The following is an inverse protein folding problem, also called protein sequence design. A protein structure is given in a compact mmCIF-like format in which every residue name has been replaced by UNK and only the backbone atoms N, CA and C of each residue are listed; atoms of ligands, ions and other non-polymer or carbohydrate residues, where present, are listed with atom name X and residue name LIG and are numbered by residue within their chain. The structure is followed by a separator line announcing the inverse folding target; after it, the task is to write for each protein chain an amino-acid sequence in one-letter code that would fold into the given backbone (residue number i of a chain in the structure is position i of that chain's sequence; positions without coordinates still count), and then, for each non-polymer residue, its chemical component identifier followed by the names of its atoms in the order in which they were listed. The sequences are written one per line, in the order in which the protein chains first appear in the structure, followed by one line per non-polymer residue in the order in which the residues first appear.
data_IF_709855309861
#
_entry.id   IF_709855309861
#
_cell.length_a   1.000
_cell.length_b   1.000
_cell.length_c   1.000
_cell.angle_alpha   90.00
_cell.angle_beta   90.00
_cell.angle_gamma   90.00
#
_symmetry.space_group_name_H-M   'P 1'
#
loop_
_entity.id
_entity.type
_entity.pdbx_description
1 polymer ?
#
# COMPACT_ATOMS: atom_id res chain seq x y z
N UNK A 1 -30.54 85.13 24.26
CA UNK A 1 -30.71 83.83 24.61
C UNK A 1 -29.14 82.89 24.34
N UNK A 2 -28.93 82.00 26.21
CA UNK A 2 -27.94 82.07 26.08
C UNK A 2 -26.91 80.96 25.61
N UNK A 3 -25.55 80.83 25.51
CA UNK A 3 -24.92 79.69 25.17
C UNK A 3 -24.86 78.61 26.35
N UNK A 4 -24.41 76.80 26.19
CA UNK A 4 -24.03 76.29 26.87
C UNK A 4 -23.68 74.84 26.19
N UNK A 5 -22.17 74.49 26.26
CA UNK A 5 -21.79 73.19 25.88
C UNK A 5 -22.46 72.00 25.94
N UNK A 6 -22.05 71.05 25.10
CA UNK A 6 -21.77 69.89 25.88
C UNK A 6 -21.31 69.01 24.29
N UNK A 7 -20.08 69.01 24.77
CA UNK A 7 -18.99 67.44 23.98
C UNK A 7 -19.53 66.56 24.47
N UNK A 8 -20.15 65.29 23.60
CA UNK A 8 -19.91 63.84 24.17
C UNK A 8 -19.20 63.11 22.71
N UNK A 9 -17.97 63.55 23.07
CA UNK A 9 -16.84 62.70 22.53
C UNK A 9 -16.66 61.40 22.90
N UNK A 10 -17.31 60.19 21.66
CA UNK A 10 -17.07 59.02 22.41
C UNK A 10 -16.14 58.08 22.44
N UNK A 11 -15.68 57.45 23.50
CA UNK A 11 -13.98 57.33 23.23
C UNK A 11 -13.80 55.73 22.59
N UNK A 12 -13.48 55.97 21.46
CA UNK A 12 -12.89 54.99 20.84
C UNK A 12 -11.92 54.23 21.35
N UNK A 13 -12.25 53.12 22.71
CA UNK A 13 -11.78 52.37 22.67
C UNK A 13 -10.70 51.50 22.05
N UNK A 14 -9.79 52.35 21.75
CA UNK A 14 -8.54 51.41 20.60
C UNK A 14 -7.74 50.73 21.16
N UNK A 15 -8.03 49.21 20.89
CA UNK A 15 -7.56 48.10 21.79
C UNK A 15 -6.03 48.04 20.74
N UNK A 16 -4.99 48.24 21.98
CA UNK A 16 -4.01 48.13 21.70
C UNK A 16 -3.67 47.63 20.85
N UNK A 17 -3.84 47.76 19.77
CA UNK A 17 -2.86 46.33 18.99
C UNK A 17 -1.26 46.08 19.30
N UNK A 18 -1.59 45.22 19.74
CA UNK A 18 -0.19 44.60 20.06
C UNK A 18 0.46 43.99 18.52
N UNK A 19 1.46 44.44 18.20
CA UNK A 19 1.91 44.21 17.03
C UNK A 19 2.95 42.99 17.29
N UNK A 20 3.49 41.91 16.96
CA UNK A 20 4.57 41.49 17.22
C UNK A 20 5.71 41.99 16.78
N UNK A 21 7.00 41.40 17.68
CA UNK A 21 7.81 42.35 17.40
C UNK A 21 8.23 42.10 16.26
N UNK A 22 10.02 42.99 15.53
CA UNK A 22 10.66 42.14 14.26
C UNK A 22 11.41 41.06 14.71
N UNK A 23 12.00 41.05 15.87
CA UNK A 23 12.81 39.96 16.74
C UNK A 23 11.98 38.85 17.11
N UNK A 24 10.85 38.93 17.55
CA UNK A 24 9.83 37.83 17.97
C UNK A 24 9.38 36.83 16.84
N UNK A 25 8.82 37.65 15.80
CA UNK A 25 9.39 36.99 14.47
C UNK A 25 10.13 36.66 14.11
N UNK A 26 11.45 36.66 14.00
CA UNK A 26 12.94 36.09 13.61
C UNK A 26 13.21 34.84 14.19
N UNK A 27 13.10 34.81 15.36
CA UNK A 27 13.28 34.19 16.74
C UNK A 27 12.06 32.77 16.54
N UNK A 28 10.49 33.33 15.95
CA UNK A 28 9.65 32.20 15.62
C UNK A 28 10.07 31.95 14.65
N UNK A 29 10.90 32.31 13.63
CA UNK A 29 10.79 31.66 11.79
C UNK A 29 11.80 30.65 11.87
N UNK A 30 12.87 31.21 12.56
CA UNK A 30 13.98 30.57 13.35
C UNK A 30 13.69 28.96 13.67
N UNK A 31 12.77 28.96 14.68
CA UNK A 31 12.41 27.54 15.35
C UNK A 31 11.90 27.02 14.48
N UNK A 32 10.60 27.54 13.71
CA UNK A 32 9.79 26.75 12.78
C UNK A 32 10.88 26.31 11.68
N UNK A 33 11.96 27.31 11.32
CA UNK A 33 12.51 26.40 10.19
C UNK A 33 13.19 25.06 10.37
N UNK A 34 13.60 25.59 12.00
CA UNK A 34 14.73 23.90 12.53
C UNK A 34 13.54 23.16 12.41
N UNK A 35 12.79 23.41 13.03
CA UNK A 35 11.39 21.76 12.99
C UNK A 35 11.26 21.24 11.96
N UNK A 36 10.70 22.69 10.97
CA UNK A 36 10.23 21.76 9.95
C UNK A 36 11.52 21.33 9.15
N UNK A 37 12.54 21.64 8.81
CA UNK A 37 14.08 20.63 8.63
C UNK A 37 13.62 19.16 8.87
N UNK A 38 13.60 19.16 10.33
CA UNK A 38 13.54 17.87 11.02
C UNK A 38 12.29 17.04 10.89
N UNK A 39 11.37 17.19 10.54
CA UNK A 39 10.09 16.63 10.02
C UNK A 39 9.83 16.49 8.90
N UNK A 40 10.70 16.80 8.26
CA UNK A 40 10.45 16.43 6.71
C UNK A 40 11.09 14.96 6.09
N UNK A 41 12.17 15.27 6.80
CA UNK A 41 12.67 13.67 6.82
C UNK A 41 11.91 12.11 6.92
N UNK A 42 11.42 12.73 8.36
CA UNK A 42 10.84 11.43 8.98
C UNK A 42 9.32 11.09 8.06
N UNK A 43 8.51 12.50 7.90
CA UNK A 43 7.30 12.24 6.71
C UNK A 43 6.90 11.46 5.70
N UNK A 44 8.01 11.37 5.41
CA UNK A 44 8.04 10.68 3.75
C UNK A 44 7.89 8.67 4.50
N UNK A 45 8.58 8.63 5.23
CA UNK A 45 8.81 7.01 5.79
C UNK A 45 7.82 6.65 6.04
N UNK A 46 6.79 7.15 6.65
CA UNK A 46 5.53 6.82 7.44
C UNK A 46 4.44 7.36 6.73
N UNK A 47 4.55 7.59 5.17
CA UNK A 47 3.36 7.63 4.27
C UNK A 47 4.17 6.47 3.22
N UNK A 48 5.25 6.21 3.56
CA UNK A 48 5.29 4.95 2.59
C UNK A 48 5.01 3.43 3.07
N UNK A 49 5.23 3.77 3.90
CA UNK A 49 4.84 2.15 5.07
C UNK A 49 3.06 1.97 4.86
N UNK A 50 2.22 3.49 4.97
CA UNK A 50 1.00 3.55 4.68
C UNK A 50 0.64 2.26 3.79
N UNK A 51 1.29 3.25 2.40
CA UNK A 51 1.34 2.54 1.13
C UNK A 51 1.22 1.02 0.99
N UNK A 52 2.63 0.80 1.72
CA UNK A 52 2.83 -0.70 1.41
C UNK A 52 1.77 -1.71 2.16
N UNK A 53 1.31 -1.31 3.74
CA UNK A 53 0.40 -1.72 4.18
C UNK A 53 -1.00 -2.08 3.51
N UNK A 54 -1.23 -1.04 2.52
CA UNK A 54 -2.43 -1.06 1.61
C UNK A 54 -1.87 -2.25 0.53
N UNK A 55 -1.02 -2.75 0.15
CA UNK A 55 -0.72 -3.05 -1.06
C UNK A 55 -0.91 -4.45 -0.86
N UNK A 56 -0.18 -4.96 0.71
CA UNK A 56 -0.03 -6.43 1.76
C UNK A 56 -1.37 -6.77 1.92
N UNK A 57 -2.37 -5.39 2.74
CA UNK A 57 -3.79 -6.03 2.87
C UNK A 57 -4.37 -6.29 1.72
N UNK A 58 -4.08 -5.89 0.43
CA UNK A 58 -4.78 -6.74 -0.49
C UNK A 58 -4.14 -8.13 -1.34
N UNK A 59 -2.60 -8.09 -1.17
CA UNK A 59 -2.61 -8.99 -1.52
C UNK A 59 -2.81 -10.44 -0.43
N UNK A 60 -3.19 -10.36 0.36
CA UNK A 60 -3.81 -11.02 1.70
C UNK A 60 -5.27 -11.22 1.47
N UNK A 61 -5.73 -10.60 0.49
CA UNK A 61 -6.96 -10.54 0.16
C UNK A 61 -7.10 -11.17 -1.00
N UNK A 62 -6.18 -11.20 -2.12
CA UNK A 62 -6.26 -12.13 -2.86
C UNK A 62 -5.84 -14.01 -2.69
N UNK A 63 -4.73 -13.97 -1.62
CA UNK A 63 -4.56 -15.03 -1.14
C UNK A 63 -5.67 -15.79 -0.85
N UNK A 64 -6.72 -15.13 0.64
CA UNK A 64 -7.68 -16.10 0.69
C UNK A 64 -9.11 -16.00 -0.34
N UNK A 65 -9.03 -15.18 -1.48
CA UNK A 65 -9.85 -15.23 -1.99
C UNK A 65 -9.88 -16.17 -3.39
N UNK A 66 -8.67 -16.52 -3.41
CA UNK A 66 -7.97 -17.68 -4.45
C UNK A 66 -8.52 -19.16 -3.68
N UNK A 67 -8.02 -19.10 -2.37
CA UNK A 67 -7.96 -20.47 -1.24
C UNK A 67 -9.81 -20.66 -1.28
N UNK A 68 -10.74 -19.65 -1.05
CA UNK A 68 -11.91 -19.49 -0.96
C UNK A 68 -12.67 -20.34 -1.97
N UNK A 69 -12.22 -19.81 -3.27
CA UNK A 69 -12.74 -19.92 -4.77
C UNK A 69 -12.38 -22.24 -4.87
N UNK A 70 -11.30 -22.19 -4.52
CA UNK A 70 -10.91 -23.34 -4.78
C UNK A 70 -11.96 -24.70 -3.25
N UNK A 71 -11.82 -23.73 -2.25
CA UNK A 71 -12.67 -24.83 -0.90
C UNK A 71 -13.74 -24.66 -1.42
N UNK A 72 -14.57 -23.57 -2.00
CA UNK A 72 -16.22 -23.34 -2.27
C UNK A 72 -16.80 -24.87 -3.62
N UNK A 73 -15.33 -24.54 -4.32
CA UNK A 73 -15.82 -25.66 -5.87
C UNK A 73 -15.13 -27.01 -5.63
N UNK A 74 -15.68 -27.61 -4.76
CA UNK A 74 -14.90 -29.40 -4.32
C UNK A 74 -14.52 -30.06 -5.75
N UNK A 75 -15.68 -29.86 -7.19
CA UNK A 75 -15.20 -30.50 -8.60
C UNK A 75 -14.38 -29.52 -9.36
N UNK A 76 -13.65 -28.23 -9.01
CA UNK A 76 -12.83 -27.69 -9.87
C UNK A 76 -11.24 -28.55 -10.28
N UNK A 77 -11.49 -28.35 -11.61
CA UNK A 77 -10.04 -29.16 -11.89
C UNK A 77 -9.14 -27.93 -11.59
N UNK A 78 -8.27 -28.77 -10.99
CA UNK A 78 -7.08 -27.25 -9.92
C UNK A 78 -5.98 -26.87 -10.96
N UNK A 79 -6.14 -28.26 -12.21
CA UNK A 79 -4.97 -27.71 -12.69
C UNK A 79 -5.14 -26.51 -13.93
N UNK A 80 -6.57 -26.74 -14.36
CA UNK A 80 -6.78 -25.81 -15.40
C UNK A 80 -7.04 -24.48 -14.97
N UNK A 81 -7.48 -24.16 -13.78
CA UNK A 81 -7.60 -23.22 -12.74
C UNK A 81 -6.26 -22.64 -12.74
N UNK A 82 -5.90 -23.32 -12.14
CA UNK A 82 -3.90 -22.67 -12.16
C UNK A 82 -3.51 -22.07 -13.38
N UNK A 83 -3.93 -23.27 -14.89
CA UNK A 83 -3.64 -22.11 -15.70
C UNK A 83 -4.17 -21.12 -16.15
N UNK A 84 -5.20 -20.76 -15.93
CA UNK A 84 -6.60 -20.13 -16.46
C UNK A 84 -5.83 -19.16 -15.13
N UNK A 85 -5.35 -19.07 -14.15
CA UNK A 85 -4.64 -17.87 -13.39
C UNK A 85 -3.31 -17.36 -14.29
N UNK A 86 -2.08 -18.46 -14.56
CA UNK A 86 -1.56 -17.85 -14.88
C UNK A 86 -1.07 -16.81 -16.25
N UNK A 87 -2.28 -16.88 -17.01
CA UNK A 87 -2.19 -16.88 -18.42
C UNK A 87 -2.83 -15.72 -18.68
N UNK A 88 -3.95 -16.19 -17.92
CA UNK A 88 -5.72 -15.46 -18.63
C UNK A 88 -6.15 -14.73 -17.75
N UNK A 89 -5.69 -15.05 -16.27
CA UNK A 89 -6.28 -14.10 -15.55
C UNK A 89 -5.67 -13.73 -14.26
N UNK A 90 -4.53 -13.17 -14.71
CA UNK A 90 -3.73 -12.62 -13.83
C UNK A 90 -3.34 -11.10 -13.25
N UNK A 91 -3.95 -10.84 -13.66
CA UNK A 91 -4.11 -9.07 -13.42
C UNK A 91 -5.08 -8.94 -12.21
N UNK A 92 -4.84 -8.20 -11.31
CA UNK A 92 -6.00 -7.21 -11.02
C UNK A 92 -5.43 -5.90 -10.89
N UNK A 93 -6.56 -4.62 -11.03
CA UNK A 93 -5.72 -3.50 -10.97
C UNK A 93 -7.34 -2.89 -10.99
N UNK A 94 -7.17 -1.27 -10.51
CA UNK A 94 -8.48 -0.40 -10.55
C UNK A 94 -8.69 -0.47 -12.48
N UNK A 95 -9.92 -0.67 -12.72
CA UNK A 95 -10.54 -0.80 -14.44
C UNK A 95 -9.56 -1.42 -15.03
N UNK A 96 -9.27 -2.63 -14.61
CA UNK A 96 -8.68 -3.91 -15.32
C UNK A 96 -9.04 -4.05 -16.84
N UNK A 97 -8.21 -3.88 -17.43
CA UNK A 97 -9.39 -4.36 -18.98
C UNK A 97 -8.32 -5.26 -19.71
N UNK A 98 -7.73 -6.53 -19.21
CA UNK A 98 -7.62 -7.79 -19.79
C UNK A 98 -6.72 -8.05 -18.84
N UNK A 99 -7.23 -9.82 -19.01
CA UNK A 99 -6.63 -10.71 -18.25
C UNK A 99 -7.02 -10.58 -16.69
N UNK A 100 -8.38 -9.85 -16.42
CA UNK A 100 -8.31 -9.58 -15.14
C UNK A 100 -8.71 -10.90 -14.00
N UNK A 101 -8.02 -10.67 -13.01
CA UNK A 101 -8.79 -12.01 -12.35
C UNK A 101 -10.11 -12.01 -11.33
N UNK A 102 -10.81 -10.57 -11.08
CA UNK A 102 -12.18 -10.37 -11.38
C UNK A 102 -13.10 -10.97 -11.67
N UNK A 103 -12.75 -11.66 -13.36
CA UNK A 103 -13.56 -12.52 -14.58
C UNK A 103 -13.46 -13.91 -13.76
N UNK A 104 -12.92 -14.35 -13.21
CA UNK A 104 -12.58 -15.66 -12.44
C UNK A 104 -13.78 -15.58 -10.78
N UNK A 105 -12.34 -15.01 -10.33
CA UNK A 105 -13.29 -14.37 -8.90
C UNK A 105 -13.86 -13.26 -8.44
N UNK A 106 -15.13 -12.69 -8.71
CA UNK A 106 -15.70 -11.58 -8.69
C UNK A 106 -15.94 -10.98 -7.11
N UNK A 107 -15.49 -12.03 -6.41
CA UNK A 107 -15.49 -11.39 -5.28
C UNK A 107 -14.31 -10.35 -5.02
N UNK A 108 -13.44 -10.79 -5.65
CA UNK A 108 -12.17 -10.14 -5.36
C UNK A 108 -12.13 -8.69 -6.29
N UNK A 109 -12.57 -8.04 -5.74
CA UNK A 109 -12.98 -6.20 -5.82
C UNK A 109 -12.04 -5.53 -5.47
N UNK A 110 -11.66 -4.48 -6.23
CA UNK A 110 -10.79 -3.32 -5.63
C UNK A 110 -11.49 -2.37 -5.56
N UNK A 111 -11.54 -1.62 -4.67
CA UNK A 111 -11.94 -0.29 -4.15
C UNK A 111 -11.75 1.23 -5.69
N UNK A 112 -12.56 1.83 -5.65
CA UNK A 112 -12.29 2.50 -6.81
C UNK A 112 -11.24 3.33 -6.83
N UNK A 113 -10.08 3.83 -7.70
CA UNK A 113 -8.58 4.70 -7.60
C UNK A 113 -7.92 3.77 -6.40
N UNK A 114 -8.02 2.43 -6.67
CA UNK A 114 -6.96 1.68 -6.21
C UNK A 114 -5.28 1.69 -7.23
N UNK A 115 -4.44 2.33 -6.49
CA UNK A 115 -3.25 2.78 -7.39
C UNK A 115 -1.82 1.67 -7.48
N UNK A 116 -2.32 0.29 -6.73
CA UNK A 116 -1.33 -0.63 -6.91
C UNK A 116 -1.97 -1.32 -7.95
N UNK A 117 -0.74 -2.07 -8.75
CA UNK A 117 -1.32 -3.00 -10.00
C UNK A 117 -0.79 -4.31 -9.80
N UNK A 118 -1.64 -5.49 -9.33
CA UNK A 118 -1.30 -6.53 -8.55
C UNK A 118 -1.13 -7.81 -9.98
N UNK A 119 -0.12 -8.68 -10.09
CA UNK A 119 -0.16 -9.97 -11.02
C UNK A 119 0.35 -11.23 -9.82
N UNK A 120 -0.51 -12.41 -10.11
CA UNK A 120 -0.91 -13.36 -9.27
C UNK A 120 -0.38 -14.02 -9.95
N UNK A 121 -0.08 -15.19 -9.86
CA UNK A 121 0.84 -16.85 -9.91
C UNK A 121 0.28 -17.33 -9.23
N UNK A 122 0.09 -18.66 -9.72
CA UNK A 122 -0.37 -19.90 -8.54
C UNK A 122 0.14 -21.07 -8.82
N UNK A 123 0.67 -21.86 -7.60
CA UNK A 123 0.91 -23.15 -8.07
C UNK A 123 -0.04 -24.19 -7.19
N UNK A 124 0.00 -25.70 -7.57
CA UNK A 124 -1.11 -26.82 -6.87
C UNK A 124 -0.22 -27.63 -5.80
N UNK A 125 -1.06 -27.82 -5.21
CA UNK A 125 -0.58 -29.58 -4.47
C UNK A 125 -1.94 -30.35 -4.83
N UNK A 126 -1.92 -30.95 -5.70
CA UNK A 126 -3.20 -31.97 -6.21
C UNK A 126 -3.12 -33.19 -5.39
N UNK A 127 -2.69 -33.51 -4.62
CA UNK A 127 -2.25 -34.62 -3.41
C UNK A 127 -3.18 -33.94 -2.24
N UNK A 128 -3.06 -32.48 -1.78
CA UNK A 128 -3.62 -32.26 -0.62
C UNK A 128 -4.62 -31.27 -1.05
N UNK A 129 -4.81 -31.09 -2.65
CA UNK A 129 -5.86 -29.95 -3.39
C UNK A 129 -5.75 -28.66 -2.67
N UNK A 130 -4.76 -28.13 -2.48
CA UNK A 130 -4.27 -26.85 -1.73
C UNK A 130 -3.73 -26.24 -3.28
N UNK A 131 -3.90 -24.61 -3.29
CA UNK A 131 -3.55 -24.00 -4.01
C UNK A 131 -2.76 -22.32 -3.50
N UNK A 132 -1.81 -22.11 -4.11
CA UNK A 132 -0.44 -21.41 -3.48
C UNK A 132 -0.13 -20.23 -4.68
N UNK A 133 -0.30 -18.90 -3.90
CA UNK A 133 -0.09 -17.83 -4.95
C UNK A 133 1.26 -17.10 -4.23
N UNK A 134 1.48 -16.39 -5.51
CA UNK A 134 2.46 -15.60 -5.51
C UNK A 134 2.11 -14.32 -6.16
N UNK A 135 2.53 -13.18 -5.10
CA UNK A 135 1.44 -11.91 -5.80
C UNK A 135 2.57 -10.71 -6.01
N UNK A 136 2.75 -10.40 -7.17
CA UNK A 136 3.98 -8.78 -7.25
C UNK A 136 2.77 -7.79 -7.32
N UNK A 137 2.89 -6.74 -6.54
CA UNK A 137 2.53 -5.48 -5.77
C UNK A 137 3.32 -4.69 -6.82
N UNK A 138 3.11 -3.93 -8.04
CA UNK A 138 3.98 -2.32 -8.15
C UNK A 138 3.25 -1.47 -8.63
N UNK A 139 3.75 -0.08 -7.92
CA UNK A 139 3.34 0.85 -7.98
C UNK A 139 4.73 1.99 -8.41
N UNK A 140 4.54 2.71 -9.24
CA UNK A 140 5.95 4.18 -9.54
C UNK A 140 7.52 3.66 -9.55
N UNK A 141 7.19 2.00 -10.31
CA UNK A 141 8.51 1.84 -10.86
C UNK A 141 8.63 0.39 -9.33
N UNK A 142 8.54 0.61 -7.87
CA UNK A 142 8.70 -0.54 -7.18
C UNK A 142 7.72 -1.66 -7.28
N UNK A 143 8.00 -2.80 -6.64
CA UNK A 143 7.68 -3.88 -6.57
C UNK A 143 7.71 -4.56 -5.36
N UNK A 144 6.71 -4.96 -4.94
CA UNK A 144 6.30 -5.81 -3.41
C UNK A 144 5.84 -6.87 -3.97
N UNK A 145 6.77 -8.29 -3.01
CA UNK A 145 6.24 -9.84 -3.86
C UNK A 145 5.58 -10.25 -1.98
N UNK A 146 4.21 -10.31 -2.73
CA UNK A 146 3.82 -11.13 -1.24
C UNK A 146 3.38 -12.63 -1.86
N UNK A 147 3.53 -13.61 -0.60
CA UNK A 147 3.53 -15.05 -0.22
C UNK A 147 2.13 -16.11 0.12
N UNK A 148 1.94 -16.65 -0.37
CA UNK A 148 0.42 -17.41 0.27
C UNK A 148 1.03 -17.60 1.64
N UNK A 149 2.58 -18.51 1.67
CA UNK A 149 2.88 -18.84 2.73
C UNK A 149 4.25 -17.92 3.95
N UNK A 150 4.32 -18.27 4.40
CA UNK A 150 5.62 -17.29 5.63
C UNK A 150 7.15 -17.86 4.82
N UNK A 151 7.82 -17.06 4.94
CA UNK A 151 9.31 -17.57 4.64
C UNK A 151 10.18 -17.54 6.10
N UNK A 152 10.93 -18.38 6.16
CA UNK A 152 11.99 -18.17 6.99
C UNK A 152 13.25 -17.44 6.78
N UNK A 153 13.53 -16.61 5.78
CA UNK A 153 14.85 -15.61 5.07
C UNK A 153 14.77 -14.88 5.69
N UNK A 154 15.66 -13.67 6.31
CA UNK A 154 16.02 -13.02 6.87
C UNK A 154 15.49 -11.29 5.78
N UNK A 155 14.85 -11.95 4.51
CA UNK A 155 14.69 -10.90 3.00
C UNK A 155 13.44 -10.53 3.30
N UNK A 156 12.35 -11.76 3.88
CA UNK A 156 10.83 -11.67 3.79
C UNK A 156 10.46 -11.14 5.29
N UNK A 157 9.81 -10.56 5.84
CA UNK A 157 8.53 -10.30 6.82
C UNK A 157 7.52 -11.13 6.89
N UNK A 158 7.39 -12.49 7.40
CA UNK A 158 6.29 -13.33 7.29
C UNK A 158 6.06 -13.53 5.63
N UNK A 159 5.38 -13.20 5.43
CA UNK A 159 4.58 -13.38 3.98
C UNK A 159 5.03 -12.37 2.75
N UNK A 160 5.85 -10.87 3.66
CA UNK A 160 6.39 -10.00 2.75
C UNK A 160 7.89 -10.01 2.48
N UNK A 161 8.01 -9.19 0.92
CA UNK A 161 9.64 -9.27 0.75
C UNK A 161 9.80 -8.19 0.77
N UNK A 162 10.74 -7.74 2.17
CA UNK A 162 11.10 -6.48 2.61
C UNK A 162 11.72 -5.44 2.17
N UNK A 163 12.77 -6.02 0.95
CA UNK A 163 14.10 -5.31 0.50
C UNK A 163 13.27 -4.55 -0.40
N UNK A 164 12.66 -4.97 -1.34
CA UNK A 164 12.66 -4.37 -3.20
C UNK A 164 12.01 -3.06 -3.11
N UNK A 165 10.97 -2.58 -2.04
CA UNK A 165 10.62 -1.18 -1.77
C UNK A 165 11.62 -0.33 -1.24
N UNK A 166 12.44 -0.78 -0.57
CA UNK A 166 13.45 0.19 0.22
C UNK A 166 14.92 0.85 -1.03
N UNK A 167 15.15 -0.37 -1.83
CA UNK A 167 15.61 -0.12 -3.04
C UNK A 167 15.53 -0.77 -4.13
N UNK A 168 15.14 0.31 -5.26
CA UNK A 168 14.87 0.13 -6.44
C UNK A 168 15.82 -0.90 -7.30
N UNK A 169 15.90 -1.89 -7.37
CA UNK A 169 16.92 -3.13 -8.07
C UNK A 169 17.40 -3.94 -6.93
N UNK A 170 16.89 -4.25 -6.18
CA UNK A 170 17.25 -5.03 -5.33
C UNK A 170 16.99 -6.67 -6.33
N UNK A 171 18.27 -7.44 -5.62
CA UNK A 171 18.40 -8.57 -6.64
C UNK A 171 17.17 -9.64 -5.52
N UNK A 172 15.67 -9.61 -6.47
CA UNK A 172 14.91 -10.67 -5.60
C UNK A 172 15.29 -12.34 -5.26
N UNK A 173 15.15 -12.84 -3.86
CA UNK A 173 15.84 -13.87 -3.45
C UNK A 173 14.20 -14.78 -2.76
N UNK A 174 13.94 -15.55 -3.72
CA UNK A 174 13.35 -16.51 -2.88
C UNK A 174 12.30 -16.88 -1.72
N UNK A 175 11.23 -16.74 -1.43
CA UNK A 175 10.85 -17.11 -0.31
C UNK A 175 9.45 -17.44 -0.20
N UNK A 176 8.97 -18.61 0.36
CA UNK A 176 7.85 -18.28 1.12
C UNK A 176 7.13 -19.73 -0.57
N UNK A 177 6.29 -19.01 -0.84
CA UNK A 177 5.99 -19.55 -2.74
C UNK A 177 6.27 -18.91 -3.49
N UNK A 178 6.94 -18.01 -3.42
CA UNK A 178 7.40 -16.80 -4.61
C UNK A 178 8.58 -17.81 -5.07
N UNK A 179 9.07 -17.78 -5.82
CA UNK A 179 10.39 -18.25 -6.73
C UNK A 179 10.91 -17.70 -7.51
N UNK A 180 10.81 -16.35 -8.54
CA UNK A 180 11.35 -15.52 -9.28
C UNK A 180 10.84 -14.37 -9.21
N UNK A 181 11.70 -13.44 -9.92
CA UNK A 181 11.43 -12.23 -10.08
C UNK A 181 10.35 -11.82 -11.23
N UNK A 182 9.65 -12.49 -11.65
CA UNK A 182 8.32 -12.86 -12.15
C UNK A 182 7.55 -13.77 -11.07
N UNK A 183 6.47 -12.91 -10.41
CA UNK A 183 5.70 -13.95 -9.60
C UNK A 183 5.20 -15.01 -10.12
N UNK A 184 5.98 -15.96 -9.77
CA UNK A 184 6.30 -17.58 -10.03
C UNK A 184 5.93 -18.55 -8.36
N UNK A 185 4.64 -18.93 -8.16
CA UNK A 185 4.25 -19.94 -7.18
C UNK A 185 4.77 -20.96 -7.48
N UNK A 186 5.37 -21.45 -6.24
CA UNK A 186 6.07 -22.70 -6.16
C UNK A 186 5.56 -23.36 -4.65
N UNK A 187 4.78 -25.08 -4.98
CA UNK A 187 4.61 -25.39 -3.81
C UNK A 187 6.22 -26.03 -2.59
N UNK A 188 7.38 -25.86 -3.18
CA UNK A 188 7.96 -26.41 -2.87
C UNK A 188 9.23 -25.45 -2.24
N UNK A 189 8.80 -24.16 -1.73
CA UNK A 189 9.38 -22.89 -1.09
C UNK A 189 9.41 -22.90 0.11
N UNK A 190 9.68 -23.83 1.26
CA UNK A 190 9.62 -23.77 2.94
C UNK A 190 10.88 -23.47 3.37
N UNK A 191 11.04 -22.26 2.54
CA UNK A 191 12.29 -22.04 2.66
C UNK A 191 12.29 -20.50 3.68
#
# INVERSE_FOLDING_TARGET
MVRLNSFLVNPRCFSKQRGFTLIELMIGLLIVGILASLAANQYTSVIRSADVSEAVQVGDLIDKSVQHYVDSHLGLDLTAFKTSINTNYKNLSDGCTANCITTLIPTLALKASHDWVYVVNADIDIANRDIYVCVKATKDSRSIYISGQASNKSTWQDKVYSRHYLTENASFVAGGNCSANVPTATVANNG
#
